data_IF_531148569822
#
_entry.id   IF_531148569822
#
_cell.length_a   1.000
_cell.length_b   1.000
_cell.length_c   1.000
_cell.angle_alpha   90.00
_cell.angle_beta   90.00
_cell.angle_gamma   90.00
#
_symmetry.space_group_name_H-M   'P 1'
#
loop_
_entity.id
_entity.type
_entity.pdbx_description
1 polymer ?
#
# COMPACT_ATOMS: atom_id res chain seq x y z
N UNK A 1 4.60 -26.43 -32.65
CA UNK A 1 5.36 -26.84 -31.64
C UNK A 1 5.94 -25.40 -31.67
N UNK A 2 6.65 -24.85 -32.80
CA UNK A 2 6.76 -23.51 -32.57
C UNK A 2 6.25 -21.87 -32.15
N UNK A 3 4.82 -22.45 -32.46
CA UNK A 3 3.88 -21.02 -32.10
C UNK A 3 3.73 -20.93 -30.93
N UNK A 4 4.11 -22.61 -30.17
CA UNK A 4 3.92 -22.59 -28.47
C UNK A 4 4.81 -21.84 -27.65
N UNK A 5 6.02 -22.19 -28.45
CA UNK A 5 7.31 -21.81 -27.62
C UNK A 5 7.49 -20.20 -28.11
N UNK A 6 6.58 -19.40 -29.30
CA UNK A 6 6.64 -17.62 -28.73
C UNK A 6 5.93 -17.59 -27.92
N UNK A 7 4.71 -17.72 -27.25
CA UNK A 7 3.98 -17.57 -26.56
C UNK A 7 4.26 -17.62 -25.13
N UNK A 8 5.04 -19.37 -24.74
CA UNK A 8 5.83 -18.95 -23.60
C UNK A 8 6.78 -18.00 -23.27
N UNK A 9 7.80 -17.48 -24.78
CA UNK A 9 8.54 -16.59 -24.42
C UNK A 9 7.90 -15.49 -24.34
N UNK A 10 6.82 -14.37 -24.44
CA UNK A 10 6.48 -13.30 -24.50
C UNK A 10 5.92 -13.36 -22.97
N UNK A 11 4.97 -14.85 -22.55
CA UNK A 11 4.23 -14.92 -21.40
C UNK A 11 5.76 -14.80 -20.10
N UNK A 12 7.05 -14.98 -20.79
CA UNK A 12 8.22 -14.86 -19.71
C UNK A 12 8.73 -13.58 -20.06
N UNK A 13 8.58 -12.70 -20.87
CA UNK A 13 8.61 -11.58 -21.36
C UNK A 13 8.05 -10.53 -20.18
N UNK A 14 6.75 -10.84 -20.05
CA UNK A 14 5.84 -10.30 -19.37
C UNK A 14 6.23 -10.18 -18.00
N UNK A 15 6.54 -11.50 -17.40
CA UNK A 15 7.03 -11.33 -16.27
C UNK A 15 8.04 -11.05 -15.48
N UNK A 16 9.13 -11.04 -16.84
CA UNK A 16 9.93 -10.24 -16.21
C UNK A 16 10.31 -8.77 -16.76
N UNK A 17 9.31 -8.06 -17.04
CA UNK A 17 9.39 -6.60 -17.29
C UNK A 17 8.29 -6.01 -15.74
N UNK A 18 7.12 -7.23 -15.48
CA UNK A 18 6.71 -6.55 -14.13
C UNK A 18 7.54 -6.65 -13.15
N UNK A 19 8.55 -7.64 -12.47
CA UNK A 19 9.41 -8.34 -11.58
C UNK A 19 10.56 -6.55 -11.53
N UNK A 20 10.90 -6.20 -13.09
CA UNK A 20 11.46 -5.34 -13.48
C UNK A 20 10.63 -3.64 -12.55
N UNK A 21 9.61 -3.38 -12.74
CA UNK A 21 8.87 -2.72 -12.84
C UNK A 21 8.62 -2.57 -11.27
N UNK A 22 8.48 -3.75 -11.01
CA UNK A 22 8.43 -3.84 -9.26
C UNK A 22 9.75 -3.57 -8.57
N UNK A 23 10.71 -3.63 -8.72
CA UNK A 23 11.95 -3.47 -8.11
C UNK A 23 12.40 -2.35 -8.67
N UNK A 24 12.54 -1.47 -9.88
CA UNK A 24 12.28 0.11 -10.14
C UNK A 24 11.61 0.54 -8.95
N UNK A 25 10.18 0.31 -8.94
CA UNK A 25 9.42 1.05 -8.24
C UNK A 25 9.64 1.35 -7.14
N UNK A 26 10.67 0.20 -6.46
CA UNK A 26 10.70 0.12 -4.85
C UNK A 26 12.02 1.08 -4.33
N UNK A 27 13.02 0.87 -5.23
CA UNK A 27 14.44 1.43 -5.31
C UNK A 27 13.81 3.01 -5.24
N UNK A 28 12.86 3.79 -5.84
CA UNK A 28 12.90 4.86 -6.34
C UNK A 28 11.50 5.18 -5.37
N UNK A 29 11.01 4.57 -4.41
CA UNK A 29 10.28 4.55 -3.39
C UNK A 29 11.05 5.24 -2.09
N UNK A 30 11.93 4.26 -1.76
CA UNK A 30 13.12 4.34 -1.07
C UNK A 30 13.66 5.61 -1.20
N UNK A 31 14.41 6.20 -2.35
CA UNK A 31 15.35 7.22 -2.84
C UNK A 31 14.08 8.58 -2.08
N UNK A 32 12.79 8.45 -2.48
CA UNK A 32 11.99 9.26 -2.11
C UNK A 32 11.48 9.79 -0.27
N UNK A 33 12.44 8.28 0.44
CA UNK A 33 12.01 8.69 1.68
C UNK A 33 13.74 9.85 2.30
N UNK A 34 14.68 8.65 1.93
CA UNK A 34 15.58 9.80 1.97
C UNK A 34 16.24 10.96 1.91
N UNK A 35 15.80 11.29 1.12
CA UNK A 35 15.20 12.48 -0.04
C UNK A 35 14.78 13.91 1.18
N UNK A 36 16.13 14.95 1.73
CA UNK A 36 15.71 16.15 2.22
C UNK A 36 14.29 16.70 2.18
N UNK A 37 13.91 17.25 3.25
CA UNK A 37 12.64 17.62 3.08
C UNK A 37 11.96 19.17 2.31
N UNK A 38 13.64 19.65 2.45
CA UNK A 38 13.89 21.24 2.02
C UNK A 38 15.03 21.36 1.13
N UNK A 39 14.79 22.29 0.37
CA UNK A 39 16.41 22.57 0.04
C UNK A 39 16.69 22.73 -1.40
N UNK A 40 15.79 21.51 -2.18
CA UNK A 40 16.50 21.87 -4.14
C UNK A 40 14.95 21.39 -4.48
N UNK A 41 14.70 22.11 -5.43
CA UNK A 41 13.99 21.74 -6.89
C UNK A 41 14.04 20.24 -7.18
N UNK A 42 14.57 19.58 -6.96
CA UNK A 42 15.33 17.58 -7.57
C UNK A 42 13.92 17.03 -7.01
N UNK A 43 13.59 17.53 -5.99
CA UNK A 43 12.21 15.92 -5.22
C UNK A 43 11.40 16.28 -6.47
N UNK A 44 11.13 17.09 -7.21
CA UNK A 44 9.91 17.01 -8.23
C UNK A 44 10.44 16.62 -8.90
N UNK A 45 11.47 16.49 -9.74
CA UNK A 45 11.84 15.42 -10.84
C UNK A 45 11.71 13.89 -10.50
N UNK A 46 12.51 14.04 -9.31
CA UNK A 46 12.58 12.72 -8.53
C UNK A 46 10.98 12.26 -8.17
N UNK A 47 10.07 12.72 -7.78
CA UNK A 47 8.31 12.11 -7.45
C UNK A 47 8.12 11.72 -8.98
N UNK A 48 8.60 12.76 -9.96
CA UNK A 48 7.56 12.55 -10.98
C UNK A 48 8.53 11.23 -11.99
N UNK A 49 9.32 10.96 -12.05
CA UNK A 49 10.27 9.70 -12.03
C UNK A 49 9.62 8.44 -11.51
N UNK A 50 9.00 8.72 -9.76
CA UNK A 50 8.56 7.45 -9.36
C UNK A 50 7.07 7.27 -9.49
N UNK A 51 6.56 7.99 -9.92
CA UNK A 51 4.66 8.40 -10.31
C UNK A 51 4.91 7.88 -11.35
N UNK A 52 5.43 8.16 -12.52
CA UNK A 52 5.83 7.36 -13.66
C UNK A 52 5.80 6.24 -13.46
N UNK A 53 6.99 5.91 -12.83
CA UNK A 53 7.18 4.23 -12.92
C UNK A 53 6.07 2.96 -12.16
N UNK A 54 5.44 3.72 -10.85
CA UNK A 54 4.20 3.58 -10.32
C UNK A 54 2.90 3.22 -11.02
N UNK A 55 2.66 4.31 -12.05
CA UNK A 55 1.85 4.22 -12.65
C UNK A 55 1.62 2.98 -13.77
N UNK A 56 2.78 3.22 -14.57
CA UNK A 56 3.33 1.57 -15.80
C UNK A 56 3.10 0.91 -14.60
N UNK A 57 3.63 0.41 -13.80
CA UNK A 57 3.64 -0.87 -13.43
C UNK A 57 1.87 -1.31 -12.65
N UNK A 58 1.09 -0.25 -12.09
CA UNK A 58 -0.26 -0.03 -12.15
C UNK A 58 -1.16 -0.77 -13.23
N UNK A 59 -0.38 0.44 -14.43
CA UNK A 59 -1.44 -0.19 -15.97
C UNK A 59 -0.75 -1.36 -16.73
N UNK A 60 0.39 -1.90 -16.12
CA UNK A 60 0.94 -3.17 -16.50
C UNK A 60 0.34 -4.45 -16.11
N UNK A 61 0.15 -3.93 -14.45
CA UNK A 61 -0.48 -5.18 -13.81
C UNK A 61 -1.69 -5.53 -14.36
N UNK A 62 -3.08 -4.56 -14.48
CA UNK A 62 -4.26 -4.88 -14.93
C UNK A 62 -4.12 -4.89 -16.34
N UNK A 63 -3.40 -5.02 -17.16
CA UNK A 63 -3.44 -5.16 -18.93
C UNK A 63 -2.89 -6.97 -18.90
N UNK A 64 -2.01 -7.09 -18.04
CA UNK A 64 -1.25 -8.41 -18.45
C UNK A 64 -2.01 -9.31 -16.84
N UNK A 65 -2.94 -8.94 -16.05
CA UNK A 65 -3.61 -9.77 -14.92
C UNK A 65 -3.54 -11.08 -15.29
N UNK A 66 -4.36 -11.71 -15.84
CA UNK A 66 -4.46 -13.16 -16.08
C UNK A 66 -3.38 -13.79 -16.25
N UNK A 67 -2.40 -13.30 -17.00
CA UNK A 67 -0.29 -14.22 -17.47
C UNK A 67 -0.07 -13.87 -15.81
N UNK A 68 0.00 -12.29 -15.29
CA UNK A 68 0.80 -12.61 -14.23
C UNK A 68 -0.11 -13.09 -12.96
N UNK A 69 -1.61 -13.78 -13.07
CA UNK A 69 -1.83 -14.91 -11.93
C UNK A 69 -1.40 -15.88 -11.98
N UNK A 70 -1.19 -16.38 -13.39
CA UNK A 70 -1.22 -17.78 -13.80
C UNK A 70 0.08 -18.11 -13.71
N UNK A 71 1.87 -17.01 -14.18
CA UNK A 71 2.99 -17.46 -14.24
C UNK A 71 3.74 -17.11 -13.43
N UNK A 72 3.18 -16.03 -12.70
CA UNK A 72 3.93 -15.03 -12.01
C UNK A 72 3.32 -15.75 -10.17
N UNK A 73 2.20 -15.60 -10.23
CA UNK A 73 1.07 -16.11 -9.03
C UNK A 73 0.73 -14.81 -8.39
N UNK A 74 0.61 -13.86 -8.90
CA UNK A 74 0.03 -12.66 -8.27
C UNK A 74 -1.33 -12.11 -7.84
N UNK A 75 -0.70 -12.32 -6.21
CA UNK A 75 -1.73 -12.36 -5.71
C UNK A 75 -2.65 -11.01 -5.40
N UNK A 76 -3.76 -10.59 -4.59
CA UNK A 76 -4.24 -9.85 -4.16
C UNK A 76 -4.01 -8.62 -3.69
N UNK A 77 -3.34 -9.38 -2.28
CA UNK A 77 -2.53 -8.78 -1.46
C UNK A 77 -1.26 -7.52 -2.07
N UNK A 78 -0.82 -7.99 -3.10
CA UNK A 78 0.01 -7.57 -3.84
C UNK A 78 -0.01 -6.32 -4.53
N UNK A 79 -1.39 -6.12 -5.13
CA UNK A 79 -2.36 -5.30 -5.68
C UNK A 79 -2.40 -3.97 -4.75
N UNK A 80 -3.02 -4.52 -3.47
CA UNK A 80 -3.24 -4.05 -2.33
C UNK A 80 -1.81 -3.28 -1.99
N UNK A 81 -0.70 -3.86 -2.11
CA UNK A 81 0.67 -3.15 -1.88
C UNK A 81 0.96 -1.77 -2.61
N UNK A 82 0.73 -2.66 -4.10
CA UNK A 82 0.98 -1.55 -5.22
C UNK A 82 -0.24 -0.58 -5.27
N UNK A 83 -1.17 -0.64 -5.05
CA UNK A 83 -2.16 0.67 -4.78
C UNK A 83 -2.12 1.35 -3.37
N UNK A 84 -1.30 0.83 -2.35
CA UNK A 84 -1.46 1.45 -1.29
C UNK A 84 0.02 2.43 -1.29
N UNK A 85 1.24 1.65 -2.33
CA UNK A 85 1.94 3.03 -2.30
C UNK A 85 1.51 4.25 -3.02
N UNK A 86 0.68 4.00 -4.33
CA UNK A 86 0.67 5.26 -5.13
C UNK A 86 -0.48 6.06 -4.11
N UNK A 87 -0.93 5.54 -3.48
CA UNK A 87 -2.14 6.26 -2.25
C UNK A 87 -0.75 7.30 -1.50
N UNK A 88 0.33 6.86 -1.19
CA UNK A 88 1.42 7.39 -0.36
C UNK A 88 1.50 8.39 -0.72
N UNK A 89 2.24 8.09 -2.31
CA UNK A 89 2.79 9.15 -3.09
C UNK A 89 2.06 10.34 -2.95
N UNK A 90 0.45 10.12 -3.50
CA UNK A 90 0.07 11.31 -3.33
C UNK A 90 -0.49 11.77 -2.16
N UNK A 91 -0.29 11.08 -0.92
CA UNK A 91 -0.23 11.75 0.37
C UNK A 91 1.06 12.70 0.67
N UNK A 92 2.27 11.58 0.31
CA UNK A 92 3.55 12.76 0.22
C UNK A 92 3.64 14.27 -0.43
N UNK A 93 2.96 14.30 -1.99
CA UNK A 93 2.69 14.96 -2.56
C UNK A 93 2.09 16.46 -2.08
N UNK A 94 0.97 16.02 -1.48
CA UNK A 94 0.14 16.61 -0.68
C UNK A 94 0.67 17.69 0.48
N UNK A 95 1.83 16.75 1.34
CA UNK A 95 2.47 17.42 2.52
C UNK A 95 3.05 18.20 1.92
N UNK A 96 3.74 18.21 0.76
CA UNK A 96 5.04 19.42 -0.10
C UNK A 96 3.71 20.51 -0.55
N UNK A 97 2.88 19.91 -1.16
CA UNK A 97 2.27 21.56 -1.61
C UNK A 97 0.68 21.77 -1.03
N UNK A 98 0.47 20.99 -0.01
CA UNK A 98 -0.94 21.31 0.34
C UNK A 98 -1.98 21.58 -0.76
N UNK A 99 -2.16 20.96 -1.56
CA UNK A 99 -3.17 21.19 -2.93
C UNK A 99 -4.38 19.39 -2.23
N UNK A 100 -5.32 20.02 -1.81
CA UNK A 100 -6.06 19.13 -1.39
C UNK A 100 -6.58 18.28 -2.74
N UNK A 101 -6.24 18.21 -3.74
CA UNK A 101 -6.90 16.79 -4.99
C UNK A 101 -6.02 16.13 -4.87
N UNK A 102 -4.69 16.06 -4.19
CA UNK A 102 -3.99 14.70 -4.40
C UNK A 102 -4.30 13.85 -2.62
N UNK A 103 -4.97 15.27 -1.69
CA UNK A 103 -5.60 14.26 -0.48
C UNK A 103 -6.56 13.60 -1.11
N UNK A 104 -7.24 13.93 -1.93
CA UNK A 104 -8.41 13.08 -2.35
C UNK A 104 -8.17 11.90 -3.46
N UNK A 105 -6.93 12.03 -3.73
CA UNK A 105 -6.39 10.69 -4.65
C UNK A 105 -5.95 9.74 -3.67
N UNK A 106 -5.31 9.72 -2.55
CA UNK A 106 -4.95 8.92 -1.56
C UNK A 106 -5.98 8.25 -0.82
N UNK A 107 -6.98 8.88 -0.68
CA UNK A 107 -8.18 8.69 -0.29
C UNK A 107 -8.79 7.69 -1.47
N UNK A 108 -9.31 7.54 -2.45
CA UNK A 108 -9.48 6.87 -3.27
C UNK A 108 -8.94 6.11 -3.71
N UNK A 109 -7.89 5.71 -3.59
CA UNK A 109 -7.20 4.79 -3.95
C UNK A 109 -6.90 3.56 -2.16
N UNK A 110 -6.92 4.37 -0.97
CA UNK A 110 -7.21 3.91 0.11
C UNK A 110 -8.59 2.96 0.00
N UNK A 111 -9.17 4.16 -0.01
CA UNK A 111 -10.67 3.32 -0.18
C UNK A 111 -11.36 2.54 -1.41
N UNK A 112 -10.55 2.12 -1.93
CA UNK A 112 -10.53 1.47 -3.27
C UNK A 112 -9.99 0.04 -2.51
N UNK A 113 -8.65 0.12 -1.64
CA UNK A 113 -8.02 -1.30 -1.32
C UNK A 113 -8.56 -2.12 -0.18
N UNK A 114 -10.11 -1.26 0.46
CA UNK A 114 -10.89 -1.22 1.47
C UNK A 114 -12.03 -2.39 0.83
N UNK A 115 -12.44 -1.39 0.01
CA UNK A 115 -14.00 -2.03 -0.99
C UNK A 115 -13.65 -3.32 -2.10
N UNK A 116 -12.20 -3.33 -2.27
CA UNK A 116 -12.16 -4.53 -3.19
C UNK A 116 -11.32 -5.89 -2.15
N UNK A 117 -11.10 -5.57 -1.16
CA UNK A 117 -10.57 -6.45 0.05
C UNK A 117 -9.58 -7.07 -0.13
N UNK A 118 -8.39 -6.21 -1.06
CA UNK A 118 -6.84 -6.38 -0.94
C UNK A 118 -6.39 -7.32 -0.25
N UNK A 119 -6.73 -7.00 1.07
CA UNK A 119 -6.03 -7.56 1.99
C UNK A 119 -6.71 -9.00 2.88
N UNK A 120 -8.35 -9.35 2.34
CA UNK A 120 -8.75 -10.09 2.54
C UNK A 120 -8.19 -11.92 3.02
N UNK A 121 -7.35 -12.15 1.84
CA UNK A 121 -6.81 -13.43 1.87
C UNK A 121 -5.59 -13.06 2.42
N UNK A 122 -4.88 -12.07 3.10
CA UNK A 122 -3.64 -12.01 3.37
C UNK A 122 -3.18 -13.03 5.07
N UNK A 123 -4.38 -13.06 5.77
CA UNK A 123 -3.83 -13.98 7.30
C UNK A 123 -3.68 -15.56 6.51
N UNK A 124 -4.56 -16.15 5.84
CA UNK A 124 -5.07 -16.99 5.06
C UNK A 124 -3.94 -17.67 3.81
N UNK A 125 -3.01 -16.85 3.48
CA UNK A 125 -1.83 -17.16 2.78
C UNK A 125 -0.43 -18.34 3.53
N UNK A 126 -1.13 -19.57 4.02
CA UNK A 126 -0.47 -20.03 4.45
C UNK A 126 0.95 -20.72 3.51
N UNK A 127 0.92 -20.82 2.15
CA UNK A 127 2.11 -20.75 1.55
C UNK A 127 3.56 -19.95 1.80
N UNK A 128 3.13 -19.07 2.30
CA UNK A 128 4.16 -17.91 2.95
C UNK A 128 4.85 -18.35 4.47
N UNK A 129 6.53 -18.72 4.19
CA UNK A 129 7.27 -18.35 5.28
C UNK A 129 6.41 -17.65 6.98
N UNK A 130 6.40 -18.05 7.95
CA UNK A 130 6.32 -17.23 8.69
C UNK A 130 6.73 -15.33 9.16
N UNK A 131 7.52 -15.96 8.93
CA UNK A 131 8.19 -14.23 9.01
C UNK A 131 7.62 -13.28 7.89
N UNK A 132 7.24 -13.80 6.66
CA UNK A 132 7.11 -13.08 5.14
C UNK A 132 5.15 -12.67 6.06
N UNK A 133 4.56 -13.82 6.35
CA UNK A 133 3.15 -13.52 6.94
C UNK A 133 2.95 -12.75 7.76
N UNK A 134 3.86 -12.74 8.74
CA UNK A 134 3.49 -11.74 9.94
C UNK A 134 4.45 -9.83 9.14
N UNK A 135 5.31 -9.97 8.21
CA UNK A 135 5.54 -8.77 7.55
C UNK A 135 4.50 -8.36 6.46
N UNK A 136 3.43 -8.72 6.33
CA UNK A 136 2.36 -8.87 5.81
C UNK A 136 1.26 -8.09 6.40
N UNK A 137 1.17 -8.17 7.49
CA UNK A 137 0.59 -7.82 8.35
C UNK A 137 0.63 -6.62 9.31
N UNK A 138 1.59 -6.31 9.44
CA UNK A 138 2.46 -5.12 9.51
C UNK A 138 2.12 -4.20 8.29
N UNK A 139 2.36 -4.73 6.84
CA UNK A 139 1.95 -3.68 5.95
C UNK A 139 0.32 -3.69 5.77
N UNK A 140 -0.56 -4.19 6.14
CA UNK A 140 -1.80 -3.85 6.50
C UNK A 140 -2.24 -3.20 7.26
N UNK A 141 -1.45 -3.05 8.73
CA UNK A 141 -1.85 -2.08 9.53
C UNK A 141 -1.22 -1.01 9.26
N UNK A 142 -0.14 -0.74 8.79
CA UNK A 142 0.71 0.66 8.24
C UNK A 142 -0.50 1.28 6.91
N UNK A 143 -1.12 -0.24 6.37
CA UNK A 143 -2.33 1.07 5.49
C UNK A 143 -3.44 1.92 5.98
N UNK A 144 -3.93 0.60 6.77
CA UNK A 144 -5.29 1.27 7.94
C UNK A 144 -4.78 2.50 8.27
N UNK A 145 -3.32 2.50 9.47
CA UNK A 145 -3.24 3.90 10.01
C UNK A 145 -3.10 4.97 8.71
N UNK A 146 -2.31 5.11 7.73
CA UNK A 146 -2.33 6.05 6.53
C UNK A 146 -3.51 6.11 6.23
N UNK A 147 -4.90 5.37 5.73
CA UNK A 147 -6.52 5.37 5.66
C UNK A 147 -6.87 6.45 6.79
N UNK A 148 -6.59 6.54 8.06
CA UNK A 148 -7.17 7.18 9.10
C UNK A 148 -6.68 8.13 9.17
N UNK A 149 -5.27 8.71 8.64
CA UNK A 149 -4.67 9.69 8.59
C UNK A 149 -5.27 10.66 7.87
N UNK A 150 -5.51 9.87 6.47
CA UNK A 150 -6.14 10.82 5.23
C UNK A 150 -7.50 10.87 5.40
N UNK A 151 -8.48 10.38 6.01
CA UNK A 151 -10.04 10.47 6.33
C UNK A 151 -9.80 11.14 7.42
N UNK A 152 -9.07 11.67 8.11
CA UNK A 152 -8.99 12.68 10.05
C UNK A 152 -8.87 13.81 8.63
N UNK A 153 -7.93 14.38 7.81
CA UNK A 153 -7.43 15.28 7.47
C UNK A 153 -8.66 15.47 6.01
N UNK A 154 -9.49 14.95 5.77
CA UNK A 154 -11.07 15.41 4.44
C UNK A 154 -11.77 15.49 6.25
N UNK A 155 -11.57 15.14 7.24
CA UNK A 155 -12.79 15.17 8.10
C UNK A 155 -14.37 13.91 7.61
N UNK A 156 -13.75 12.84 7.57
CA UNK A 156 -14.50 12.03 7.59
C UNK A 156 -14.54 11.34 8.38
N UNK A 157 -15.16 11.86 9.86
CA UNK A 157 -15.79 11.12 10.82
C UNK A 157 -15.99 9.98 11.04
N UNK A 158 -17.18 10.01 10.46
CA UNK A 158 -17.91 8.56 10.20
C UNK A 158 -17.08 7.12 9.90
N UNK A 159 -16.09 7.64 8.74
CA UNK A 159 -15.06 6.28 8.19
C UNK A 159 -14.23 6.09 9.10
N UNK A 160 -13.86 7.33 9.71
CA UNK A 160 -12.62 7.03 10.64
C UNK A 160 -12.86 6.60 11.61
N UNK A 161 -14.04 6.61 12.32
CA UNK A 161 -14.70 5.79 13.86
C UNK A 161 -14.97 4.17 12.84
N UNK A 162 -15.12 3.75 11.97
CA UNK A 162 -15.28 2.47 11.00
C UNK A 162 -14.16 1.85 11.02
N UNK A 163 -12.97 2.80 10.80
CA UNK A 163 -11.30 2.05 10.35
C UNK A 163 -11.12 2.15 12.16
N UNK A 164 -11.04 2.83 12.70
CA UNK A 164 -10.55 2.38 13.78
C UNK A 164 -10.97 1.12 14.44
N UNK A 165 -11.89 0.96 14.48
CA UNK A 165 -12.76 -0.32 14.79
C UNK A 165 -11.97 -1.65 14.54
N UNK A 166 -11.99 -1.41 13.10
CA UNK A 166 -11.12 -2.44 12.28
C UNK A 166 -9.69 -2.83 12.10
N UNK A 167 -9.41 -1.59 12.38
CA UNK A 167 -7.54 -1.19 12.87
C UNK A 167 -7.33 -2.26 14.48
N UNK A 168 -7.93 -1.69 15.05
CA UNK A 168 -8.35 -2.30 16.61
C UNK A 168 -8.17 -4.43 16.69
N UNK A 169 -9.39 -4.36 15.52
CA UNK A 169 -9.48 -5.83 15.05
C UNK A 169 -7.93 -6.49 14.50
N UNK A 170 -7.72 -5.60 13.61
CA UNK A 170 -6.45 -6.32 13.31
C UNK A 170 -4.91 -6.32 13.77
N UNK A 171 -5.10 -5.53 14.63
CA UNK A 171 -4.02 -5.55 15.98
C UNK A 171 -4.02 -6.44 16.66
N UNK A 172 -5.83 -6.69 17.29
CA UNK A 172 -5.68 -7.75 18.32
C UNK A 172 -5.25 -9.30 17.36
N UNK A 173 -5.78 -9.39 16.45
CA UNK A 173 -5.68 -10.89 15.51
C UNK A 173 -3.67 -11.05 15.11
N UNK A 174 -3.20 -9.59 15.22
CA UNK A 174 -1.79 -9.55 14.40
C UNK A 174 -0.70 -10.39 16.11
N UNK A 175 -1.30 -9.80 17.03
CA UNK A 175 -0.57 -9.83 18.13
C UNK A 175 -0.90 -10.86 18.61
N UNK A 176 -2.12 -11.27 18.73
CA UNK A 176 -2.37 -12.91 19.03
C UNK A 176 -1.88 -14.23 18.31
N UNK A 177 -1.93 -14.03 16.95
CA UNK A 177 -1.55 -14.98 15.98
C UNK A 177 0.16 -14.75 15.59
N UNK A 178 0.64 -14.02 16.26
CA UNK A 178 2.58 -13.78 15.91
C UNK A 178 3.27 -13.56 17.01
N UNK A 179 2.18 -12.86 18.08
CA UNK A 179 3.55 -12.61 19.28
C UNK A 179 4.61 -11.53 19.07
N UNK A 180 4.63 -10.25 18.38
CA UNK A 180 5.64 -9.45 17.75
C UNK A 180 5.90 -8.58 18.71
N UNK A 181 7.61 -8.34 18.71
CA UNK A 181 8.22 -7.62 19.34
C UNK A 181 7.08 -6.45 19.50
N UNK A 182 6.95 -6.04 18.46
CA UNK A 182 6.53 -4.57 18.25
C UNK A 182 4.66 -4.20 18.66
N UNK A 183 4.25 -4.98 19.11
CA UNK A 183 2.89 -5.05 19.63
C UNK A 183 2.33 -3.86 20.51
N UNK A 184 3.43 -3.80 21.56
CA UNK A 184 3.24 -2.46 22.41
C UNK A 184 3.52 -0.94 21.23
N UNK A 185 3.94 -1.21 20.91
CA UNK A 185 4.23 0.18 19.82
C UNK A 185 2.58 0.61 18.75
N UNK A 186 1.86 -1.19 18.01
CA UNK A 186 0.65 -0.63 17.54
C UNK A 186 -0.15 -0.48 18.74
N UNK A 187 -0.51 -1.17 19.83
CA UNK A 187 -0.75 -0.91 20.85
C UNK A 187 -1.40 1.30 21.14
N UNK A 188 -0.55 1.35 21.46
CA UNK A 188 -0.20 2.68 21.71
C UNK A 188 -0.50 3.85 20.54
N UNK A 189 -0.04 3.13 19.37
CA UNK A 189 -0.70 3.97 17.71
C UNK A 189 -2.47 3.98 17.65
N UNK A 190 -3.29 2.53 18.60
CA UNK A 190 -4.51 2.90 18.36
C UNK A 190 -5.23 3.48 19.54
N UNK A 191 -3.91 3.99 20.46
CA UNK A 191 -4.67 4.66 21.64
C UNK A 191 -4.43 5.80 21.36
N UNK A 192 -3.20 6.49 20.75
CA UNK A 192 -3.17 7.67 20.74
C UNK A 192 -4.07 8.35 19.34
N UNK A 193 -4.84 7.50 18.57
CA UNK A 193 -5.45 7.37 17.91
C UNK A 193 -7.12 7.39 18.50
N UNK A 194 -7.50 6.89 19.16
CA UNK A 194 -8.41 6.97 19.83
C UNK A 194 -8.69 8.31 20.63
N UNK A 195 -7.80 8.44 21.60
CA UNK A 195 -7.65 9.91 22.29
C UNK A 195 -8.02 10.89 21.23
N UNK A 196 -7.18 11.17 20.22
CA UNK A 196 -7.08 12.28 19.57
C UNK A 196 -9.07 12.29 18.83
N UNK A 197 -9.73 11.05 18.63
CA UNK A 197 -11.37 11.32 18.41
C UNK A 197 -12.43 11.77 19.02
N UNK A 198 -11.73 11.03 20.60
CA UNK A 198 -12.42 11.45 21.94
C UNK A 198 -12.67 12.40 22.32
N UNK A 199 -11.28 13.38 21.96
CA UNK A 199 -11.00 15.03 22.41
C UNK A 199 -11.81 15.92 21.33
N UNK A 200 -11.98 15.19 19.63
CA UNK A 200 -12.52 15.95 18.59
C UNK A 200 -14.07 15.83 18.76
N UNK A 201 -14.31 15.00 19.82
CA UNK A 201 -15.96 14.79 19.69
C UNK A 201 -16.68 15.79 20.81
N UNK A 202 -17.38 16.94 19.91
CA UNK A 202 -18.10 17.88 21.01
C UNK A 202 -19.24 17.26 22.34
#
# INVERSE_FOLDING_TARGET
>A
MAIMSEIEEQERKIVNEFCHLLEKSKQLFNGLRDLPQYGHKQWQAYFGRTFDVYTKLWKFQQQHRQILDIKYGLKRWQIGEIASKIGQLYYHYYLRTSETNYLNEAFSFYAAIRARGYYSKASKEESLPYSHRSDLMVKKLRYYARFIVVCLLLKKMKLVRDLVRELAKQIDDYTATYEPEDQLEWSLVLGEIKSFIDVGSP
#
